data_IF_948785236276
#
_entry.id   IF_948785236276
#
_cell.length_a   1.000
_cell.length_b   1.000
_cell.length_c   1.000
_cell.angle_alpha   90.00
_cell.angle_beta   90.00
_cell.angle_gamma   90.00
#
_symmetry.space_group_name_H-M   'P 1'
#
loop_
_entity.id
_entity.type
_entity.pdbx_description
1 polymer ?
#
# COMPACT_ATOMS: atom_id res chain seq x y z
N UNK A 1 -7.00 -1.36 -27.44
CA UNK A 1 -6.44 -0.25 -26.49
C UNK A 1 -6.62 -1.07 -24.81
N UNK A 2 -5.33 -1.80 -24.38
CA UNK A 2 -5.38 -1.99 -23.52
C UNK A 2 -4.24 -1.09 -22.91
N UNK A 3 -4.60 -0.39 -21.93
CA UNK A 3 -3.99 0.86 -20.92
C UNK A 3 -2.89 -0.03 -19.70
N UNK A 4 -1.42 -0.74 -20.61
CA UNK A 4 -0.70 -1.45 -19.99
C UNK A 4 -0.11 -0.25 -18.45
N UNK A 5 -0.70 -0.43 -17.19
CA UNK A 5 -0.04 0.60 -16.09
C UNK A 5 1.17 0.07 -15.99
N UNK A 6 1.97 0.69 -17.29
CA UNK A 6 3.62 0.67 -16.85
C UNK A 6 4.09 1.06 -15.27
N UNK A 7 4.42 -0.35 -14.41
CA UNK A 7 4.85 -0.18 -13.53
C UNK A 7 6.56 -0.55 -13.58
N UNK A 8 7.39 0.35 -14.15
CA UNK A 8 8.51 -0.12 -14.79
C UNK A 8 9.36 -0.36 -13.54
N UNK A 9 8.87 -1.82 -13.02
CA UNK A 9 9.31 -2.09 -11.81
C UNK A 9 11.16 -2.06 -12.01
N UNK A 10 11.51 -0.87 -11.32
CA UNK A 10 13.25 -1.05 -11.16
C UNK A 10 13.09 -2.11 -10.65
N UNK A 11 14.09 -3.05 -10.60
CA UNK A 11 14.84 -4.27 -10.44
C UNK A 11 14.73 -4.42 -8.52
N UNK A 12 13.64 -3.93 -7.93
CA UNK A 12 13.95 -4.74 -6.63
C UNK A 12 14.31 -5.46 -6.74
N UNK A 13 15.62 -5.97 -6.24
CA UNK A 13 15.66 -7.43 -6.14
C UNK A 13 15.13 -8.90 -5.78
N UNK A 14 14.71 -9.51 -6.45
CA UNK A 14 14.01 -10.89 -6.05
C UNK A 14 13.90 -11.38 -4.45
N UNK A 15 15.18 -10.89 -4.00
CA UNK A 15 15.62 -11.40 -2.48
C UNK A 15 15.30 -10.23 -1.59
N UNK A 16 15.05 -9.22 -2.01
CA UNK A 16 14.59 -7.75 -1.49
C UNK A 16 13.33 -8.15 -0.66
N UNK A 17 12.81 -8.34 0.38
CA UNK A 17 11.57 -8.43 1.15
C UNK A 17 10.60 -7.19 0.31
N UNK A 18 9.51 -7.80 0.67
CA UNK A 18 8.44 -6.59 -0.19
C UNK A 18 7.87 -5.50 0.61
N UNK A 19 8.12 -4.28 0.54
CA UNK A 19 8.28 -3.28 1.40
C UNK A 19 6.93 -3.19 2.23
N UNK A 20 6.63 -2.95 3.39
CA UNK A 20 5.55 -3.19 4.12
C UNK A 20 4.42 -2.17 3.93
N UNK A 21 3.21 -2.60 3.85
CA UNK A 21 1.99 -1.85 3.52
C UNK A 21 1.79 -0.84 5.08
N UNK A 22 1.76 0.30 4.44
CA UNK A 22 1.52 1.12 5.88
C UNK A 22 -0.21 1.95 6.06
N UNK A 23 -0.57 1.79 7.18
CA UNK A 23 -2.12 2.09 7.35
C UNK A 23 -2.95 2.57 6.22
N UNK A 24 -2.23 3.32 5.60
CA UNK A 24 -3.15 4.20 4.80
C UNK A 24 -3.11 3.43 3.56
N UNK A 25 -2.06 2.67 3.09
CA UNK A 25 -2.12 1.18 1.88
C UNK A 25 -2.95 0.46 2.22
N UNK A 26 -3.54 -0.03 3.63
CA UNK A 26 -4.21 -1.28 3.96
C UNK A 26 -5.65 -0.91 3.34
N UNK A 27 -5.48 0.14 3.97
CA UNK A 27 -7.21 0.99 3.93
C UNK A 27 -6.97 1.29 2.75
N UNK A 28 -6.02 2.13 2.07
CA UNK A 28 -7.08 2.14 0.32
C UNK A 28 -6.82 1.07 -0.21
N UNK A 29 -5.72 -0.44 0.10
CA UNK A 29 -6.39 -1.29 -0.50
C UNK A 29 -7.84 -2.08 -0.32
N UNK A 30 -8.27 -1.82 0.37
CA UNK A 30 -9.50 -2.20 1.02
C UNK A 30 -11.01 -1.47 0.29
N UNK A 31 -10.42 -0.20 0.41
CA UNK A 31 -11.43 1.15 -0.01
C UNK A 31 -11.41 1.04 -1.82
N UNK A 32 -9.86 1.27 -2.21
CA UNK A 32 -9.86 1.36 -3.65
C UNK A 32 -11.17 0.57 -4.55
N UNK A 33 -11.09 -0.66 -3.91
CA UNK A 33 -12.21 -1.26 -4.91
C UNK A 33 -13.39 -0.74 -4.64
N UNK A 34 -14.03 -0.11 -3.27
CA UNK A 34 -15.18 0.18 -3.27
C UNK A 34 -15.15 1.52 -3.29
N UNK A 35 -13.63 2.19 -3.97
CA UNK A 35 -13.95 3.65 -4.59
C UNK A 35 -13.77 3.67 -6.24
N UNK A 36 -12.97 2.81 -6.50
CA UNK A 36 -12.90 2.81 -7.66
C UNK A 36 -14.26 2.51 -8.87
N UNK A 37 -15.04 3.68 -8.97
CA UNK A 37 -16.07 3.39 -9.84
C UNK A 37 -16.12 3.07 -11.28
N UNK A 38 -16.26 2.90 -11.97
CA UNK A 38 -15.92 2.82 -13.76
C UNK A 38 -16.53 4.34 -13.73
N UNK A 39 -15.67 4.70 -14.72
CA UNK A 39 -15.79 6.09 -14.54
C UNK A 39 -15.09 7.49 -14.04
N UNK A 40 -14.59 7.22 -13.04
CA UNK A 40 -13.50 7.72 -12.05
C UNK A 40 -11.86 7.92 -12.49
N UNK A 41 -11.69 8.74 -12.55
CA UNK A 41 -10.27 8.96 -12.66
C UNK A 41 -9.19 8.32 -11.16
N UNK A 42 -8.30 7.71 -11.36
CA UNK A 42 -7.65 7.40 -10.56
C UNK A 42 -7.15 8.82 -9.42
N UNK A 43 -7.03 9.85 -10.28
CA UNK A 43 -6.69 11.09 -9.23
C UNK A 43 -8.37 11.66 -8.12
N UNK A 44 -9.35 11.26 -8.91
CA UNK A 44 -10.01 11.23 -8.23
C UNK A 44 -10.67 10.70 -7.11
N UNK A 45 -10.28 9.12 -7.43
CA UNK A 45 -10.16 7.92 -6.32
C UNK A 45 -9.23 8.27 -5.25
N UNK A 46 -8.18 8.53 -5.69
CA UNK A 46 -7.33 9.33 -4.68
C UNK A 46 -7.27 10.51 -3.62
N UNK A 47 -8.11 11.32 -4.21
CA UNK A 47 -8.16 12.69 -3.64
C UNK A 47 -9.42 12.54 -2.15
N UNK A 48 -10.45 11.15 -2.86
CA UNK A 48 -11.82 11.10 -1.89
C UNK A 48 -11.23 10.12 -1.03
N UNK A 49 -10.16 9.62 -1.65
CA UNK A 49 -9.16 8.49 -0.55
C UNK A 49 -8.56 8.99 0.49
N UNK A 50 -8.12 10.03 0.24
CA UNK A 50 -7.02 10.96 1.20
C UNK A 50 -8.19 11.28 1.94
N UNK A 51 -9.16 12.17 1.15
CA UNK A 51 -10.03 12.96 2.45
C UNK A 51 -10.80 11.84 3.54
N UNK A 52 -11.38 10.78 2.83
CA UNK A 52 -11.55 9.49 3.71
C UNK A 52 -11.07 9.06 4.41
N UNK A 53 -9.68 9.09 4.30
CA UNK A 53 -8.63 8.27 5.46
C UNK A 53 -8.33 9.88 6.15
N UNK A 54 -8.51 11.07 6.18
CA UNK A 54 -7.75 12.18 6.85
C UNK A 54 -9.53 12.18 7.95
N UNK A 55 -10.47 12.08 7.55
CA UNK A 55 -12.08 11.43 8.29
C UNK A 55 -11.98 10.50 8.70
N UNK A 56 -10.97 9.20 9.07
CA UNK A 56 -11.14 8.01 9.52
C UNK A 56 -11.01 8.46 10.86
N UNK A 57 -11.60 8.24 11.72
CA UNK A 57 -11.41 8.19 13.32
C UNK A 57 -10.58 7.24 13.56
N UNK A 58 -11.07 5.55 12.89
CA UNK A 58 -10.60 4.53 13.16
C UNK A 58 -9.35 4.45 12.53
N UNK A 59 -8.37 5.27 12.64
CA UNK A 59 -6.75 4.81 12.31
C UNK A 59 -6.43 3.29 12.83
N UNK A 60 -6.34 3.45 13.95
CA UNK A 60 -5.69 2.66 15.13
C UNK A 60 -5.72 0.99 14.93
N UNK A 61 -7.32 0.81 14.47
CA UNK A 61 -7.17 -0.69 13.45
C UNK A 61 -6.19 -0.97 12.58
N UNK A 62 -6.24 0.17 11.49
CA UNK A 62 -4.97 0.08 10.29
C UNK A 62 -3.41 0.03 11.06
N UNK A 63 -3.55 1.22 12.12
CA UNK A 63 -2.30 1.26 12.49
C UNK A 63 -1.77 0.20 12.75
N UNK A 64 -2.73 -0.51 14.04
CA UNK A 64 -1.93 -2.14 14.59
C UNK A 64 -1.73 -3.01 13.31
N UNK A 65 -2.57 -3.00 12.03
CA UNK A 65 -1.84 -4.07 11.35
C UNK A 65 -0.61 -3.77 10.27
N UNK A 66 -0.91 -2.39 10.28
CA UNK A 66 0.58 -1.78 9.98
C UNK A 66 1.93 -2.01 10.31
N UNK A 67 1.42 -1.86 11.52
CA UNK A 67 2.65 -2.06 12.83
C UNK A 67 2.86 -3.44 12.45
N UNK A 68 2.16 -4.54 12.35
CA UNK A 68 2.20 -5.71 12.33
C UNK A 68 3.35 -6.34 11.19
N UNK A 69 2.79 -5.76 9.65
CA UNK A 69 3.29 -6.01 8.79
C UNK A 69 4.44 -5.21 8.35
N UNK A 70 4.80 -4.10 9.64
CA UNK A 70 6.16 -3.59 9.33
C UNK A 70 7.06 -4.01 10.14
N UNK A 71 6.54 -4.62 11.26
CA UNK A 71 7.43 -5.83 12.12
C UNK A 71 7.92 -7.11 11.36
N UNK A 72 6.85 -7.73 10.22
CA UNK A 72 7.28 -8.65 9.28
C UNK A 72 8.37 -7.99 8.30
N UNK A 73 7.74 -6.97 7.66
CA UNK A 73 9.40 -6.47 6.82
C UNK A 73 10.58 -5.97 7.41
N UNK A 74 10.58 -5.70 8.80
CA UNK A 74 11.90 -5.06 9.38
C UNK A 74 12.69 -6.36 9.56
N UNK A 75 12.03 -7.37 9.77
CA UNK A 75 12.14 -9.17 10.13
C UNK A 75 13.40 -8.97 8.93
N UNK A 76 12.16 -9.30 7.82
CA UNK A 76 12.59 -9.83 6.32
C UNK A 76 13.89 -8.68 5.87
N UNK A 77 14.08 -7.35 6.38
CA UNK A 77 14.61 -7.00 6.05
C UNK A 77 15.68 -6.44 6.44
N UNK A 78 15.62 -7.18 7.93
CA UNK A 78 16.94 -7.47 8.35
C UNK A 78 18.26 -8.80 7.83
N UNK A 79 17.14 -9.83 7.74
CA UNK A 79 17.83 -11.02 7.46
C UNK A 79 18.16 -11.36 5.93
N UNK A 80 17.28 -10.05 5.13
CA UNK A 80 17.75 -9.72 3.30
C UNK A 80 19.50 -8.67 3.74
N UNK A 81 19.20 -7.90 4.56
CA UNK A 81 20.49 -7.07 4.74
C UNK A 81 21.69 -8.06 5.54
N UNK A 82 21.16 -8.94 5.80
CA UNK A 82 22.73 -10.03 6.70
C UNK A 82 22.69 -11.09 5.60
N UNK A 83 22.48 -10.96 4.56
CA UNK A 83 22.52 -12.28 3.86
C UNK A 83 22.89 -12.18 2.36
N UNK A 84 23.12 -10.36 2.57
CA UNK A 84 23.46 -9.52 0.95
C UNK A 84 24.65 -8.56 1.22
#
# INVERSE_FOLDING_TARGET
>A
MAKERGVTKKTKDPNAPKRALTAYFLWLNQNRESLKKPGMTATQVAKAAGEAWRNLTDKSKWEKMAEEDKKRYEKELAAYKSSN
#
